data_IF_843274164099
#
_entry.id   IF_843274164099
#
_cell.length_a   1.000
_cell.length_b   1.000
_cell.length_c   1.000
_cell.angle_alpha   90.00
_cell.angle_beta   90.00
_cell.angle_gamma   90.00
#
_symmetry.space_group_name_H-M   'P 1'
#
loop_
_entity.id
_entity.type
_entity.pdbx_description
1 polymer ?
#
# COMPACT_ATOMS: atom_id res chain seq x y z
N UNK A 1 22.59 -3.83 8.65
CA UNK A 1 23.65 -4.11 7.40
C UNK A 1 23.85 -3.34 6.92
N UNK A 2 25.08 -3.63 6.15
CA UNK A 2 25.40 -2.30 5.41
C UNK A 2 25.17 -2.15 4.41
N UNK A 3 23.70 -0.96 3.12
CA UNK A 3 23.39 -1.22 2.12
C UNK A 3 24.57 -0.92 1.17
N UNK A 4 24.04 -1.85 -0.06
CA UNK A 4 25.45 -1.52 -1.26
C UNK A 4 25.02 -0.32 -1.96
N UNK A 5 25.66 -0.25 -3.03
CA UNK A 5 25.15 0.91 -4.09
C UNK A 5 23.80 0.24 -4.82
N UNK A 6 24.10 -0.64 -4.90
CA UNK A 6 22.54 -1.41 -5.70
C UNK A 6 20.98 -1.03 -4.87
N UNK A 7 21.39 -1.00 -3.59
CA UNK A 7 19.94 -0.55 -2.94
C UNK A 7 20.31 0.89 -2.87
N UNK A 8 20.80 1.82 -2.87
CA UNK A 8 20.67 3.51 -2.92
C UNK A 8 19.71 3.51 -3.96
N UNK A 9 20.55 2.82 -5.19
CA UNK A 9 19.48 3.18 -6.27
C UNK A 9 18.23 2.44 -6.50
N UNK A 10 17.88 0.90 -5.79
CA UNK A 10 16.54 0.49 -5.67
C UNK A 10 15.43 1.26 -4.81
N UNK A 11 15.97 2.01 -4.00
CA UNK A 11 15.40 3.20 -2.96
C UNK A 11 15.14 4.48 -3.66
N UNK A 12 16.48 4.93 -4.53
CA UNK A 12 15.71 6.03 -5.34
C UNK A 12 14.66 5.74 -6.33
N UNK A 13 14.77 4.58 -6.92
CA UNK A 13 13.65 4.42 -8.28
C UNK A 13 12.27 3.59 -7.86
N UNK A 14 12.09 3.14 -6.28
CA UNK A 14 10.71 2.59 -6.49
C UNK A 14 10.62 3.42 -4.89
N UNK A 15 10.96 4.06 -4.48
CA UNK A 15 10.55 5.59 -3.38
C UNK A 15 10.42 6.92 -3.84
N UNK A 16 11.16 6.60 -4.65
CA UNK A 16 11.18 8.22 -5.51
C UNK A 16 10.88 8.31 -6.50
N UNK A 17 11.46 8.04 -7.90
CA UNK A 17 11.49 7.87 -9.32
C UNK A 17 9.77 7.51 -9.92
N UNK A 18 9.33 6.40 -8.99
CA UNK A 18 8.21 5.70 -9.28
C UNK A 18 6.93 6.11 -8.99
N UNK A 19 7.11 6.89 -7.68
CA UNK A 19 5.88 7.56 -7.21
C UNK A 19 5.46 8.60 -7.27
N UNK A 20 6.97 9.50 -7.56
CA UNK A 20 6.47 10.53 -8.30
C UNK A 20 5.47 10.88 -9.93
N UNK A 21 6.23 9.74 -10.89
CA UNK A 21 5.60 9.21 -12.23
C UNK A 21 4.20 9.33 -11.51
N UNK A 22 3.99 8.37 -11.08
CA UNK A 22 2.52 7.52 -10.32
C UNK A 22 1.96 8.46 -9.65
N UNK A 23 2.04 9.31 -9.17
CA UNK A 23 1.49 10.55 -8.73
C UNK A 23 1.27 11.43 -9.18
N UNK A 24 2.21 12.00 -9.64
CA UNK A 24 1.99 13.19 -10.52
C UNK A 24 1.20 13.36 -12.42
N UNK A 25 1.57 11.53 -12.96
CA UNK A 25 0.73 11.63 -14.02
C UNK A 25 -0.14 10.96 -13.74
N UNK A 26 -0.39 10.05 -12.56
CA UNK A 26 -1.45 9.14 -12.32
C UNK A 26 -2.81 9.55 -12.41
N UNK A 27 -3.45 10.29 -12.05
CA UNK A 27 -4.64 11.54 -12.23
C UNK A 27 -4.98 12.18 -13.36
N UNK A 28 -3.85 12.62 -14.40
CA UNK A 28 -4.28 12.97 -15.75
C UNK A 28 -4.71 11.54 -16.44
N UNK A 29 -3.58 10.48 -16.33
CA UNK A 29 -3.87 9.06 -17.20
C UNK A 29 -5.04 8.44 -16.95
N UNK A 30 -5.24 8.06 -15.70
CA UNK A 30 -6.94 7.73 -15.19
C UNK A 30 -8.04 8.68 -15.72
N UNK A 31 -7.83 9.98 -15.47
CA UNK A 31 -9.06 10.78 -16.18
C UNK A 31 -9.20 10.26 -17.47
N UNK A 32 -8.54 10.13 -18.38
CA UNK A 32 -8.21 9.75 -19.46
C UNK A 32 -8.73 8.13 -19.74
N UNK A 33 -9.21 7.55 -19.29
CA UNK A 33 -9.03 6.28 -19.51
C UNK A 33 -10.49 5.98 -19.13
N UNK A 34 -11.54 5.49 -20.38
CA UNK A 34 -13.13 5.31 -19.68
C UNK A 34 -12.63 3.97 -18.89
N UNK A 35 -13.04 3.34 -18.47
CA UNK A 35 -13.05 2.26 -17.21
C UNK A 35 -14.38 1.35 -17.46
N UNK A 36 -14.32 0.81 -18.59
CA UNK A 36 -15.22 -0.40 -18.60
C UNK A 36 -15.03 -1.21 -17.71
N UNK A 37 -16.04 -2.75 -17.92
CA UNK A 37 -15.34 -4.12 -17.21
C UNK A 37 -14.46 -4.72 -17.56
N UNK A 38 -14.21 -4.60 -18.64
CA UNK A 38 -12.49 -5.45 -19.76
C UNK A 38 -11.51 -4.38 -19.48
N UNK A 39 -11.50 -3.08 -18.99
CA UNK A 39 -10.57 -2.24 -19.29
C UNK A 39 -10.31 -2.36 -17.54
N UNK A 40 -11.07 -2.39 -16.61
CA UNK A 40 -10.89 -2.28 -15.13
C UNK A 40 -10.14 -4.07 -14.99
N UNK A 41 -10.87 -5.16 -15.66
CA UNK A 41 -10.20 -6.41 -15.53
C UNK A 41 -8.40 -5.90 -16.06
N UNK A 42 -8.40 -5.47 -17.07
CA UNK A 42 -6.86 -5.80 -17.63
C UNK A 42 -5.93 -4.88 -16.62
N UNK A 43 -6.49 -3.71 -15.98
CA UNK A 43 -6.22 -3.02 -14.84
C UNK A 43 -5.44 -3.98 -13.92
N UNK A 44 -6.37 -4.52 -13.55
CA UNK A 44 -6.01 -5.42 -12.48
C UNK A 44 -4.70 -6.17 -12.22
N UNK A 45 -4.70 -7.05 -13.66
CA UNK A 45 -3.86 -7.84 -13.49
C UNK A 45 -2.80 -7.46 -14.23
N UNK A 46 -2.85 -6.19 -14.92
CA UNK A 46 -1.17 -5.10 -15.46
C UNK A 46 -0.86 -4.64 -14.40
N UNK A 47 -1.02 -4.15 -13.69
CA UNK A 47 -0.50 -3.45 -12.31
C UNK A 47 -0.15 -4.78 -11.65
N UNK A 48 -1.19 -5.59 -11.26
CA UNK A 48 -0.70 -6.75 -10.69
C UNK A 48 0.78 -7.53 -11.28
N UNK A 49 1.00 -8.20 -12.63
CA UNK A 49 2.37 -8.30 -12.75
C UNK A 49 3.35 -7.13 -12.96
N UNK A 50 2.72 -5.84 -12.96
CA UNK A 50 3.77 -5.07 -12.89
C UNK A 50 4.83 -4.89 -11.09
N UNK A 51 3.58 -5.10 -10.88
CA UNK A 51 4.05 -5.10 -8.79
C UNK A 51 5.11 -6.05 -8.77
N UNK A 52 4.52 -7.55 -8.79
CA UNK A 52 5.33 -8.71 -9.21
C UNK A 52 6.75 -8.64 -9.41
N UNK A 53 6.95 -7.99 -10.59
CA UNK A 53 7.58 -7.96 -11.37
C UNK A 53 8.91 -6.74 -10.43
N UNK A 54 8.81 -5.95 -10.05
CA UNK A 54 9.37 -5.11 -9.46
C UNK A 54 9.69 -5.62 -8.04
N UNK A 55 9.14 -6.52 -7.57
CA UNK A 55 9.23 -6.88 -6.39
C UNK A 55 10.24 -8.41 -6.41
N UNK A 56 10.24 -8.85 -7.57
CA UNK A 56 10.71 -9.91 -7.97
C UNK A 56 12.34 -9.21 -8.28
N UNK A 57 12.72 -7.69 -8.71
CA UNK A 57 14.13 -7.67 -8.89
C UNK A 57 14.58 -7.12 -7.61
N UNK A 58 13.88 -6.63 -6.19
CA UNK A 58 14.60 -6.80 -4.83
C UNK A 58 14.75 -7.60 -4.53
N UNK A 59 13.73 -8.85 -4.35
CA UNK A 59 14.03 -10.10 -4.17
C UNK A 59 15.45 -10.76 -4.70
N UNK A 60 15.30 -10.59 -6.08
CA UNK A 60 16.67 -11.38 -6.65
C UNK A 60 17.98 -10.49 -6.11
N UNK A 61 17.84 -9.29 -5.78
CA UNK A 61 19.07 -8.37 -5.30
C UNK A 61 19.44 -8.53 -4.07
N UNK A 62 18.72 -9.21 -3.00
CA UNK A 62 18.41 -9.34 -1.83
C UNK A 62 19.09 -10.30 -1.64
N UNK A 63 18.52 -11.09 -2.40
CA UNK A 63 19.39 -12.99 -2.65
C UNK A 63 21.05 -12.88 -2.83
N UNK A 64 21.15 -12.50 -4.04
CA UNK A 64 22.33 -12.20 -4.70
C UNK A 64 23.28 -11.67 -3.52
N UNK A 65 23.00 -10.72 -2.93
CA UNK A 65 23.89 -10.31 -2.08
C UNK A 65 23.80 -11.23 -0.20
N UNK A 66 23.30 -12.67 -0.68
CA UNK A 66 23.33 -13.24 0.25
C UNK A 66 22.70 -12.85 1.77
N UNK A 67 21.52 -12.16 1.59
CA UNK A 67 21.17 -11.89 2.62
C UNK A 67 20.33 -12.66 2.86
N UNK A 68 20.00 -12.48 4.43
CA UNK A 68 18.76 -13.54 5.24
C UNK A 68 17.37 -12.99 4.91
N UNK A 69 16.37 -13.72 4.59
CA UNK A 69 15.00 -13.07 3.87
C UNK A 69 14.33 -12.83 5.40
N UNK A 70 14.71 -13.56 6.77
CA UNK A 70 14.02 -13.10 7.54
C UNK A 70 14.22 -11.61 8.29
N UNK A 71 15.40 -10.55 7.42
CA UNK A 71 15.89 -9.47 8.07
C UNK A 71 14.47 -8.16 7.18
N UNK A 72 13.79 -8.73 6.03
CA UNK A 72 12.62 -8.77 5.37
C UNK A 72 11.60 -8.71 6.16
N UNK A 73 11.38 -9.46 7.18
CA UNK A 73 10.24 -9.93 8.16
C UNK A 73 9.56 -11.30 7.35
N UNK A 74 10.10 -12.16 6.57
CA UNK A 74 9.82 -13.54 6.27
C UNK A 74 10.22 -13.98 7.30
N UNK A 75 9.58 -13.95 8.57
CA UNK A 75 9.72 -14.53 9.75
C UNK A 75 8.49 -14.64 10.58
N UNK A 76 8.07 -15.48 11.58
CA UNK A 76 7.31 -15.72 12.54
C UNK A 76 7.13 -14.20 13.50
N UNK A 77 5.97 -13.51 13.98
CA UNK A 77 5.71 -12.95 14.77
C UNK A 77 6.63 -13.21 16.01
N UNK A 78 7.30 -12.08 16.35
CA UNK A 78 7.75 -11.55 17.69
C UNK A 78 6.60 -11.14 18.78
N UNK A 79 6.36 -12.17 19.52
CA UNK A 79 5.49 -11.97 20.56
C UNK A 79 5.71 -10.98 21.55
N UNK A 80 5.13 -9.67 21.51
CA UNK A 80 5.05 -8.51 21.94
C UNK A 80 3.76 -8.02 21.88
N UNK A 81 3.16 -7.38 22.82
CA UNK A 81 1.97 -6.79 22.90
C UNK A 81 1.41 -5.24 22.15
N UNK A 82 2.79 -4.90 21.77
CA UNK A 82 2.74 -3.72 21.05
C UNK A 82 2.11 -3.37 19.72
N UNK A 83 3.07 -4.25 18.64
CA UNK A 83 2.42 -4.80 17.96
C UNK A 83 0.57 -4.88 17.42
N UNK A 84 0.35 -5.16 18.60
CA UNK A 84 -1.40 -5.99 18.25
C UNK A 84 -2.06 -4.50 18.83
N UNK A 85 -1.66 -3.93 20.04
CA UNK A 85 -1.95 -2.56 20.23
C UNK A 85 -2.19 -1.90 19.08
N UNK A 86 -1.22 -1.77 18.09
CA UNK A 86 -0.99 -0.55 17.37
C UNK A 86 -1.89 -1.23 15.98
N UNK A 87 -1.94 -2.55 15.81
CA UNK A 87 -3.17 -2.99 15.01
C UNK A 87 -4.52 -2.66 15.17
N UNK A 88 -4.69 -2.77 16.68
CA UNK A 88 -6.09 -2.62 17.10
C UNK A 88 -6.19 -1.55 16.66
N UNK A 89 -6.07 -0.03 17.19
CA UNK A 89 -5.48 1.43 16.84
C UNK A 89 -5.72 1.85 15.42
N UNK A 90 -5.37 0.56 14.65
CA UNK A 90 -5.14 0.79 13.21
C UNK A 90 -6.75 0.40 12.52
N UNK A 91 -7.09 -0.44 12.99
CA UNK A 91 -8.65 -0.76 12.45
C UNK A 91 -9.87 -0.34 13.37
N UNK A 92 -9.05 0.31 14.29
CA UNK A 92 -10.36 1.25 15.11
C UNK A 92 -10.34 2.05 14.08
N UNK A 93 -9.19 3.27 14.01
CA UNK A 93 -9.64 4.47 13.37
C UNK A 93 -10.13 4.17 12.01
N UNK A 94 -9.27 3.21 11.06
CA UNK A 94 -10.13 3.00 9.73
C UNK A 94 -11.72 2.20 9.84
N UNK A 95 -11.92 2.16 10.78
CA UNK A 95 -13.60 1.86 11.17
C UNK A 95 -14.33 2.72 11.47
N UNK A 96 -14.19 3.95 12.12
CA UNK A 96 -14.15 5.06 12.45
C UNK A 96 -14.13 6.05 11.32
N UNK A 97 -13.07 5.52 10.32
CA UNK A 97 -13.14 6.43 9.05
C UNK A 97 -14.60 6.15 7.97
N UNK A 98 -14.47 4.69 7.87
CA UNK A 98 -15.60 4.33 7.26
C UNK A 98 -17.19 4.43 7.52
N UNK A 99 -17.06 4.10 8.59
CA UNK A 99 -18.81 4.67 9.42
C UNK A 99 -18.94 6.10 9.00
N UNK A 100 -17.68 7.13 9.39
CA UNK A 100 -18.06 8.65 9.23
C UNK A 100 -18.49 8.47 7.61
N UNK A 101 -17.44 7.74 6.85
CA UNK A 101 -17.78 8.31 5.11
C UNK A 101 -19.54 7.94 4.52
N UNK A 102 -19.90 6.66 5.54
CA UNK A 102 -21.54 6.22 4.94
C UNK A 102 -22.21 6.58 6.44
N UNK A 103 -22.05 7.41 7.18
CA UNK A 103 -23.02 8.09 8.48
C UNK A 103 -24.49 8.67 7.76
N UNK A 104 -24.40 9.50 6.68
CA UNK A 104 -25.24 10.62 5.83
C UNK A 104 -25.28 10.05 4.71
N UNK A 105 -26.34 10.65 3.84
CA UNK A 105 -26.63 10.40 2.71
C UNK A 105 -25.67 11.25 2.20
N UNK A 106 -25.54 12.31 2.48
CA UNK A 106 -24.55 13.41 2.41
C UNK A 106 -22.95 13.17 2.37
N UNK A 107 -22.64 12.39 3.13
CA UNK A 107 -21.48 12.03 3.47
C UNK A 107 -21.38 10.95 2.07
N UNK A 108 -21.98 10.11 2.33
CA UNK A 108 -21.92 8.74 0.91
C UNK A 108 -22.16 9.48 -0.39
N UNK A 109 -22.55 10.73 -1.14
CA UNK A 109 -22.83 11.29 -2.11
C UNK A 109 -20.86 11.76 -2.23
N UNK A 110 -20.54 12.58 -1.13
CA UNK A 110 -19.21 13.15 -1.27
C UNK A 110 -18.35 11.80 -1.38
N UNK A 111 -18.37 11.09 -0.75
CA UNK A 111 -17.50 9.82 -0.76
C UNK A 111 -17.36 8.78 -2.11
N UNK A 112 -18.84 8.80 -2.48
CA UNK A 112 -18.90 7.71 -3.97
C UNK A 112 -18.12 9.47 -4.83
N UNK A 113 -18.57 10.59 -5.40
CA UNK A 113 -18.27 11.50 -6.21
C UNK A 113 -16.40 11.46 -6.16
N UNK A 114 -15.53 11.09 -4.81
CA UNK A 114 -14.51 11.45 -4.94
C UNK A 114 -13.99 10.47 -5.18
N UNK A 115 -14.89 8.54 -5.40
CA UNK A 115 -14.19 7.61 -5.83
C UNK A 115 -13.83 7.03 -6.96
N UNK A 116 -15.04 8.10 -8.11
CA UNK A 116 -15.11 8.12 -9.14
C UNK A 116 -14.48 9.24 -9.63
N UNK A 117 -13.90 9.71 -9.03
CA UNK A 117 -12.89 11.08 -10.09
C UNK A 117 -11.65 10.55 -9.75
N UNK A 118 -11.27 9.98 -8.37
CA UNK A 118 -9.44 9.25 -8.31
C UNK A 118 -9.25 8.14 -8.22
N UNK A 119 -10.38 7.28 -8.35
CA UNK A 119 -10.02 5.98 -8.43
C UNK A 119 -10.92 4.92 -9.27
N UNK A 120 -11.06 5.26 -10.48
CA UNK A 120 -12.41 5.26 -11.29
C UNK A 120 -11.87 3.39 -12.03
N UNK A 121 -10.82 3.00 -11.76
CA UNK A 121 -10.69 1.84 -11.28
C UNK A 121 -11.51 0.77 -10.61
N UNK A 122 -12.30 1.14 -9.32
CA UNK A 122 -12.59 0.44 -8.07
C UNK A 122 -13.42 -0.48 -9.16
N UNK A 123 -13.85 -1.82 -8.15
CA UNK A 123 -14.91 -2.52 -8.90
C UNK A 123 -16.32 -2.26 -8.92
N UNK A 124 -17.27 -2.16 -10.06
CA UNK A 124 -18.54 -1.63 -10.00
C UNK A 124 -19.39 -3.08 -9.73
N UNK A 125 -19.04 -4.12 -10.10
CA UNK A 125 -19.46 -5.60 -10.56
C UNK A 125 -19.02 -6.95 -9.99
N UNK A 126 -19.58 -7.40 -9.19
CA UNK A 126 -19.29 -8.81 -8.52
C UNK A 126 -18.50 -9.48 -9.57
N UNK A 127 -18.68 -9.87 -10.53
CA UNK A 127 -17.79 -10.47 -11.62
C UNK A 127 -16.34 -10.19 -11.82
N UNK A 128 -16.49 -8.78 -11.54
CA UNK A 128 -14.67 -8.40 -11.14
C UNK A 128 -13.80 -8.95 -10.03
N UNK A 129 -15.16 -9.22 -9.12
CA UNK A 129 -14.00 -9.38 -8.20
C UNK A 129 -12.79 -10.51 -8.01
N UNK A 130 -12.81 -11.39 -8.92
CA UNK A 130 -11.77 -12.31 -8.94
C UNK A 130 -10.32 -12.00 -9.32
N UNK A 131 -10.96 -10.74 -9.89
CA UNK A 131 -9.28 -10.22 -10.61
C UNK A 131 -8.76 -9.17 -10.05
N UNK A 132 -9.81 -8.35 -9.35
CA UNK A 132 -9.65 -7.67 -7.94
C UNK A 132 -8.84 -8.17 -7.16
N UNK A 133 -9.68 -9.12 -6.23
CA UNK A 133 -8.83 -9.97 -5.10
C UNK A 133 -7.50 -10.29 -5.61
N UNK A 134 -7.62 -10.56 -7.34
CA UNK A 134 -6.15 -10.81 -6.77
C UNK A 134 -4.90 -9.57 -7.18
N UNK A 135 -5.10 -8.68 -7.55
CA UNK A 135 -4.79 -7.50 -7.07
C UNK A 135 -4.52 -6.89 -5.91
N UNK A 136 -5.60 -7.24 -5.04
CA UNK A 136 -5.12 -6.59 -3.51
C UNK A 136 -4.91 -7.71 -2.65
N UNK A 137 -4.44 -8.44 -3.47
CA UNK A 137 -3.42 -10.17 -2.97
C UNK A 137 -2.15 -9.56 -3.02
N UNK A 138 -1.95 -8.94 -4.55
CA UNK A 138 -0.46 -8.32 -4.90
C UNK A 138 -0.40 -6.85 -4.31
N UNK A 139 -1.17 -6.12 -4.32
CA UNK A 139 -0.82 -5.34 -3.21
C UNK A 139 -0.69 -4.97 -2.16
N UNK A 140 -1.01 -5.98 -1.24
CA UNK A 140 -1.04 -6.47 0.31
C UNK A 140 0.55 -6.98 0.25
N UNK A 141 1.00 -7.85 -0.74
CA UNK A 141 2.06 -8.93 -0.70
C UNK A 141 3.38 -7.84 -1.27
N UNK A 142 3.24 -7.12 -2.62
CA UNK A 142 4.02 -6.63 -3.04
C UNK A 142 4.93 -5.76 -2.45
N UNK A 143 3.73 -4.89 -2.01
CA UNK A 143 3.96 -2.97 -1.54
C UNK A 143 4.67 -3.49 0.15
N UNK A 144 3.98 -4.09 0.60
CA UNK A 144 4.67 -4.69 1.90
C UNK A 144 6.24 -4.79 1.87
N UNK A 145 6.38 -6.15 0.76
CA UNK A 145 8.11 -6.68 0.37
C UNK A 145 8.92 -5.13 0.50
N UNK A 146 8.29 -4.39 -0.46
CA UNK A 146 8.96 -3.25 -0.96
C UNK A 146 9.43 -2.17 0.09
N UNK A 147 7.77 -1.45 0.81
CA UNK A 147 8.31 -0.37 1.59
C UNK A 147 8.47 -1.01 3.01
N UNK A 148 7.92 -2.18 3.23
CA UNK A 148 8.20 -2.76 5.00
C UNK A 148 9.57 -3.81 4.98
N UNK A 149 9.61 -4.59 4.00
CA UNK A 149 10.42 -5.91 3.84
C UNK A 149 11.80 -4.97 3.35
N UNK A 150 12.23 -3.89 1.96
CA UNK A 150 12.75 -3.61 2.09
C UNK A 150 13.33 -2.37 2.26
N UNK A 151 12.05 -0.95 2.42
CA UNK A 151 12.90 0.17 2.78
C UNK A 151 13.20 0.81 4.03
N UNK A 152 11.96 0.03 4.63
CA UNK A 152 12.25 0.21 6.25
C UNK A 152 13.59 -0.35 6.85
N UNK A 153 13.39 -1.83 6.18
CA UNK A 153 14.95 -2.31 6.86
C UNK A 153 16.69 -1.62 6.06
N UNK A 154 16.10 -0.98 4.92
CA UNK A 154 17.57 -0.22 4.97
C UNK A 154 17.40 1.10 5.28
N UNK A 155 16.53 1.78 6.09
CA UNK A 155 16.53 3.28 6.76
C UNK A 155 16.46 2.34 8.00
N UNK A 156 16.58 1.59 8.53
CA UNK A 156 16.66 0.91 10.33
C UNK A 156 18.11 0.80 10.59
N UNK A 157 19.15 0.87 9.57
CA UNK A 157 20.64 0.56 9.70
C UNK A 157 21.11 2.36 10.32
N UNK A 158 21.87 1.92 11.50
CA UNK A 158 22.08 3.24 12.48
C UNK A 158 23.39 4.15 11.45
N UNK A 159 24.07 3.34 11.06
CA UNK A 159 25.00 3.90 10.44
C UNK A 159 24.50 4.90 9.17
N UNK A 160 23.36 4.80 8.47
CA UNK A 160 22.91 5.24 7.56
C UNK A 160 22.33 6.89 8.09
N UNK A 161 21.12 6.33 9.09
CA UNK A 161 20.23 7.67 9.69
C UNK A 161 20.36 8.14 10.54
N UNK A 162 21.44 7.78 11.43
CA UNK A 162 21.55 8.48 12.61
C UNK A 162 19.61 8.39 14.21
N UNK A 163 19.20 8.01 13.21
CA UNK A 163 18.12 8.36 14.09
C UNK A 163 16.66 7.24 13.67
N UNK A 164 16.57 6.17 14.45
CA UNK A 164 15.95 4.93 14.04
C UNK A 164 14.02 5.22 13.37
N UNK A 165 13.51 6.24 13.81
CA UNK A 165 12.30 6.71 13.99
C UNK A 165 11.84 7.30 12.35
N UNK A 166 13.11 7.52 11.40
CA UNK A 166 13.60 7.66 9.57
C UNK A 166 12.98 6.62 8.70
N UNK A 167 13.20 5.59 9.43
CA UNK A 167 12.64 4.11 9.07
C UNK A 167 11.03 3.74 9.12
N UNK A 168 10.64 4.50 9.78
CA UNK A 168 9.26 4.66 9.67
C UNK A 168 8.91 5.54 9.17
N UNK A 169 8.91 6.71 8.89
CA UNK A 169 8.58 8.07 8.14
C UNK A 169 9.38 8.31 7.02
N UNK A 170 10.50 7.89 6.17
CA UNK A 170 10.32 8.47 4.87
C UNK A 170 9.98 7.29 4.21
N UNK A 171 9.81 5.76 4.33
CA UNK A 171 8.83 5.01 3.62
C UNK A 171 7.64 5.57 3.41
N UNK A 172 6.97 5.54 4.61
CA UNK A 172 5.63 6.27 4.71
C UNK A 172 5.54 7.33 3.94
N UNK A 173 6.28 8.46 4.03
CA UNK A 173 6.29 9.52 3.14
C UNK A 173 6.23 8.97 1.41
N UNK A 174 7.06 8.21 1.06
CA UNK A 174 7.40 7.82 -0.22
C UNK A 174 6.18 7.25 -0.52
N UNK A 175 5.65 6.28 0.15
CA UNK A 175 4.30 5.51 -0.27
C UNK A 175 2.90 6.18 -0.50
N UNK A 176 3.01 7.32 0.47
CA UNK A 176 2.02 8.07 0.29
C UNK A 176 1.78 9.33 -1.23
N UNK A 177 3.28 9.38 -1.13
CA UNK A 177 3.12 10.58 -2.51
C UNK A 177 3.35 9.26 -4.13
N UNK A 178 3.10 8.17 -3.68
CA UNK A 178 2.88 6.94 -4.59
C UNK A 178 1.23 7.37 -5.09
N UNK A 179 0.35 7.20 -3.78
CA UNK A 179 -0.85 7.01 -3.86
C UNK A 179 -1.22 9.11 -4.15
N UNK A 180 -0.69 10.02 -4.44
CA UNK A 180 -1.17 11.32 -4.68
C UNK A 180 -1.96 11.74 -5.50
N UNK A 181 -2.61 10.93 -6.56
CA UNK A 181 -3.09 10.79 -7.51
C UNK A 181 -4.98 10.28 -7.10
N UNK A 182 -5.05 9.91 -5.85
CA UNK A 182 -6.45 10.01 -5.10
C UNK A 182 -6.41 11.46 -4.41
N UNK A 183 -6.09 12.21 -4.45
CA UNK A 183 -6.03 13.50 -4.18
C UNK A 183 -5.46 13.65 -2.70
N UNK A 184 -4.95 15.25 -2.32
CA UNK A 184 -4.74 15.72 -1.19
C UNK A 184 -4.99 14.95 0.26
N UNK A 185 -6.39 14.97 0.57
CA UNK A 185 -6.76 14.49 1.64
C UNK A 185 -6.62 12.97 1.68
N UNK A 186 -6.83 12.08 0.87
CA UNK A 186 -6.46 10.76 0.82
C UNK A 186 -4.50 10.43 0.83
N UNK A 187 -3.76 11.21 0.59
CA UNK A 187 -2.34 11.13 0.29
C UNK A 187 -2.58 11.81 2.00
N UNK A 188 -2.96 12.26 2.81
CA UNK A 188 -2.49 12.00 4.40
C UNK A 188 -3.09 10.83 5.14
N UNK A 189 -4.71 10.08 4.85
CA UNK A 189 -4.96 9.11 5.30
C UNK A 189 -3.90 7.97 5.00
N UNK A 190 -2.99 7.87 4.13
CA UNK A 190 -2.36 6.98 3.45
C UNK A 190 -1.06 6.96 4.53
N UNK A 191 -0.79 8.05 4.36
CA UNK A 191 0.76 8.47 4.99
C UNK A 191 0.54 8.22 6.68
N UNK A 192 -0.63 8.25 7.53
CA UNK A 192 -0.80 7.76 8.64
C UNK A 192 -1.02 6.25 8.92
N UNK A 193 -1.99 5.48 7.99
CA UNK A 193 -2.04 4.13 7.71
C UNK A 193 -0.45 3.63 7.69
N UNK A 194 0.90 4.68 5.99
CA UNK A 194 1.93 3.65 5.80
C UNK A 194 2.91 3.87 7.11
N UNK A 195 2.54 4.97 7.94
CA UNK A 195 3.49 5.02 9.34
C UNK A 195 3.11 4.26 10.43
N UNK A 196 1.68 3.99 10.32
CA UNK A 196 1.04 2.89 11.39
C UNK A 196 1.72 1.07 11.16
N UNK A 197 1.62 0.97 9.46
CA UNK A 197 2.13 -0.29 9.15
C UNK A 197 3.49 -0.32 9.17
N UNK A 198 4.51 0.54 9.16
CA UNK A 198 5.90 0.91 9.49
C UNK A 198 6.47 0.36 10.82
N UNK A 199 5.45 0.65 11.88
CA UNK A 199 5.49 0.60 13.44
C UNK A 199 5.15 -0.71 13.40
N UNK A 200 4.05 -1.23 12.88
CA UNK A 200 3.53 -2.56 12.89
C UNK A 200 5.12 -3.44 12.64
N UNK A 201 5.73 -3.48 11.43
CA UNK A 201 6.28 -3.94 11.29
C UNK A 201 7.74 -3.99 12.17
N UNK A 202 8.13 -3.23 12.41
CA UNK A 202 9.38 -2.67 13.31
C UNK A 202 9.00 -3.19 14.71
N UNK A 203 7.93 -3.60 15.25
CA UNK A 203 8.26 -3.82 16.56
C UNK A 203 7.39 -5.60 16.41
N UNK A 204 6.53 -5.80 15.60
CA UNK A 204 6.59 -7.59 15.21
C UNK A 204 7.27 -8.38 14.33
N UNK A 205 8.36 -7.51 13.71
CA UNK A 205 9.57 -7.67 12.76
C UNK A 205 9.15 -9.10 11.32
N UNK A 206 7.66 -8.96 11.55
CA UNK A 206 6.90 -9.86 10.64
C UNK A 206 6.64 -9.66 9.14
N UNK A 207 6.49 -9.63 8.30
CA UNK A 207 5.47 -8.57 7.15
C UNK A 207 4.04 -9.40 7.48
N UNK A 208 3.68 -10.56 7.77
CA UNK A 208 2.49 -11.13 7.81
C UNK A 208 0.76 -10.38 8.18
N UNK A 209 1.33 -9.53 9.58
CA UNK A 209 0.47 -8.69 9.89
C UNK A 209 -0.36 -7.79 8.99
N UNK A 210 1.03 -7.19 9.03
CA UNK A 210 0.64 -5.69 7.50
C UNK A 210 0.39 -6.26 6.24
N UNK A 211 0.44 -7.67 5.47
CA UNK A 211 -0.16 -8.14 4.43
C UNK A 211 -1.67 -8.07 4.24
N UNK A 212 -1.83 -8.73 5.86
CA UNK A 212 -3.17 -9.64 6.05
C UNK A 212 -4.24 -7.98 6.38
N UNK A 213 -3.88 -7.30 6.76
CA UNK A 213 -4.39 -6.04 7.37
C UNK A 213 -4.73 -5.16 5.75
N UNK A 214 -3.30 -5.27 5.06
CA UNK A 214 -3.65 -4.65 3.82
C UNK A 214 -4.74 -4.98 2.50
N UNK A 215 -4.55 -6.34 2.22
CA UNK A 215 -5.10 -7.23 1.62
C UNK A 215 -6.99 -6.29 1.74
N UNK A 216 -6.97 -6.94 3.53
CA UNK A 216 -8.51 -6.94 3.93
C UNK A 216 -9.18 -5.30 3.81
N UNK A 217 -7.89 -4.14 3.46
CA UNK A 217 -8.48 -2.95 3.83
C UNK A 217 -8.55 -2.68 2.22
N UNK A 218 -7.99 -3.29 1.31
CA UNK A 218 -8.14 -3.10 -0.16
C UNK A 218 -9.30 -3.57 -0.22
N UNK A 219 -9.10 -4.82 -0.36
CA UNK A 219 -10.88 -5.78 -0.83
C UNK A 219 -11.94 -5.39 -0.34
N UNK A 220 -12.11 -4.83 1.39
CA UNK A 220 -13.08 -3.92 1.83
C UNK A 220 -13.69 -2.86 0.99
N UNK A 221 -12.59 -1.74 0.76
CA UNK A 221 -12.94 -1.16 -0.61
C UNK A 221 -13.65 -1.49 -1.47
N UNK A 222 -13.02 -2.08 -2.23
CA UNK A 222 -13.48 -2.95 -3.49
C UNK A 222 -15.07 -3.18 -3.10
N UNK A 223 -15.66 -4.33 -2.48
CA UNK A 223 -16.51 -4.57 -1.81
C UNK A 223 -17.45 -3.28 -1.55
N UNK A 224 -17.56 -2.23 -1.01
CA UNK A 224 -18.10 -1.11 -0.58
C UNK A 224 -18.37 -0.37 -1.90
N UNK A 225 -16.88 -0.21 -2.60
CA UNK A 225 -17.25 0.18 -4.23
C UNK A 225 -18.85 -0.70 -4.94
N UNK A 226 -18.50 -2.15 -5.31
CA UNK A 226 -19.63 -2.61 -5.81
C UNK A 226 -21.11 -2.17 -4.75
N UNK A 227 -21.14 -1.97 -3.95
CA UNK A 227 -22.31 -2.04 -2.74
C UNK A 227 -23.21 -0.40 -3.37
N UNK A 228 -22.58 0.60 -3.10
CA UNK A 228 -22.21 1.82 -3.47
C UNK A 228 -22.75 2.00 -5.13
N UNK A 229 -22.19 1.55 -5.79
CA UNK A 229 -22.66 1.74 -7.22
C UNK A 229 -24.12 0.67 -7.44
N UNK A 230 -24.55 0.09 -6.35
CA UNK A 230 -25.91 -0.81 -7.14
C UNK A 230 -26.97 -0.03 -6.23
N UNK A 231 -26.95 1.13 -4.73
CA UNK A 231 -27.95 1.48 -4.56
C UNK A 231 -28.22 3.21 -5.01
N UNK A 232 -27.35 3.42 -5.79
CA UNK A 232 -27.46 4.87 -6.47
C UNK A 232 -28.10 4.63 -7.89
#
# INVERSE_FOLDING_TARGET
MSPSFIDHILVLVFGLVLPFFSGIRGSEQLGNIHFDERTRRKFFISNSLLLWFLTAIVMLVWFLYGRPFSLMGFRKIETGWLPWILTLLMVAAYTVDVVYSIFSPEELRKTQEQWESSVPFLPEHYRELPAYTFMCITAGVCEEILFRGFMVTYFIDPMHTGFPWMAAVFPAILFSLAHFYQGYKAMIKIFLLSLLFALIFIFSKSLLIVIIIHFLIDFAGGIAAIRMKKNG
#
